data_IF_680654628963
#
_entry.id   IF_680654628963
#
_cell.length_a   1.000
_cell.length_b   1.000
_cell.length_c   1.000
_cell.angle_alpha   90.00
_cell.angle_beta   90.00
_cell.angle_gamma   90.00
#
_symmetry.space_group_name_H-M   'P 1'
#
loop_
_entity.id
_entity.type
_entity.pdbx_description
1 polymer ?
#
# COMPACT_ATOMS: atom_id res chain seq x y z
N UNK A 1 -12.18 3.20 -21.70
CA UNK A 1 -13.14 4.85 -21.87
C UNK A 1 -13.27 5.25 -23.41
N UNK A 2 -14.35 5.26 -23.98
CA UNK A 2 -15.06 5.52 -25.29
C UNK A 2 -14.92 7.13 -25.75
N UNK A 3 -14.46 7.38 -26.95
CA UNK A 3 -13.89 8.92 -27.25
C UNK A 3 -15.02 9.83 -27.43
N UNK A 4 -16.44 9.35 -27.10
CA UNK A 4 -17.68 9.88 -27.47
C UNK A 4 -18.20 10.70 -25.94
N UNK A 5 -17.66 10.24 -24.36
CA UNK A 5 -17.50 10.64 -23.53
C UNK A 5 -16.86 11.31 -22.53
N UNK A 6 -15.61 11.60 -23.67
CA UNK A 6 -14.53 12.29 -23.40
C UNK A 6 -15.02 14.26 -23.38
N UNK A 7 -14.69 14.75 -21.82
CA UNK A 7 -14.54 16.08 -21.58
C UNK A 7 -14.67 17.39 -22.75
N UNK A 8 -13.78 16.95 -23.98
CA UNK A 8 -13.40 17.98 -24.61
C UNK A 8 -14.44 17.51 -26.24
N UNK A 9 -15.50 16.93 -25.93
CA UNK A 9 -16.61 16.53 -26.56
C UNK A 9 -17.73 17.30 -26.39
N UNK A 10 -17.72 17.48 -24.90
CA UNK A 10 -18.81 18.43 -24.49
C UNK A 10 -18.44 19.69 -24.61
N UNK A 11 -17.14 19.94 -24.63
CA UNK A 11 -16.96 21.55 -24.65
C UNK A 11 -16.61 22.27 -26.26
N UNK A 12 -16.90 21.40 -27.13
CA UNK A 12 -16.96 22.03 -28.69
C UNK A 12 -17.98 22.78 -28.28
N UNK A 13 -17.11 23.94 -29.18
CA UNK A 13 -18.05 25.46 -29.50
C UNK A 13 -17.24 26.37 -28.40
N UNK A 14 -16.72 25.99 -27.33
CA UNK A 14 -16.29 27.27 -26.28
C UNK A 14 -14.50 27.84 -27.06
N UNK A 15 -14.61 28.86 -26.91
CA UNK A 15 -13.10 29.43 -27.19
C UNK A 15 -12.20 29.08 -26.68
N UNK A 16 -12.17 28.48 -25.17
CA UNK A 16 -10.71 28.11 -24.83
C UNK A 16 -10.84 26.70 -24.48
N UNK A 17 -12.10 25.66 -24.50
CA UNK A 17 -11.97 24.54 -24.26
C UNK A 17 -11.97 24.22 -22.67
N UNK A 18 -12.62 25.43 -21.83
CA UNK A 18 -12.67 25.55 -20.46
C UNK A 18 -11.53 25.42 -19.44
N UNK A 19 -9.91 25.80 -20.14
CA UNK A 19 -9.06 26.30 -19.60
C UNK A 19 -8.63 28.18 -19.04
N UNK A 20 -10.24 28.44 -18.84
CA UNK A 20 -10.29 29.73 -19.00
C UNK A 20 -9.92 30.65 -19.15
N UNK A 21 -11.01 32.43 -19.82
CA UNK A 21 -10.29 33.11 -20.94
C UNK A 21 -9.41 33.78 -20.99
N UNK A 22 -8.72 33.96 -19.86
CA UNK A 22 -7.83 34.69 -19.45
C UNK A 22 -6.43 34.40 -19.30
N UNK A 23 -6.22 33.50 -18.06
CA UNK A 23 -5.00 32.51 -17.93
C UNK A 23 -4.58 31.85 -18.87
N UNK A 24 -5.61 31.49 -20.28
CA UNK A 24 -5.29 30.18 -20.77
C UNK A 24 -4.45 29.16 -20.71
N UNK A 25 -4.56 28.16 -21.91
CA UNK A 25 -3.62 27.11 -21.27
C UNK A 25 -2.28 27.22 -21.76
N UNK A 26 -1.26 27.13 -20.69
CA UNK A 26 0.03 26.74 -21.45
C UNK A 26 0.51 25.47 -21.04
N UNK A 27 1.31 24.81 -22.08
CA UNK A 27 2.04 23.71 -21.43
C UNK A 27 2.34 23.07 -20.08
N UNK A 28 3.42 23.82 -19.63
CA UNK A 28 3.98 23.69 -18.37
C UNK A 28 4.09 24.73 -17.27
N UNK A 29 3.44 25.72 -16.56
CA UNK A 29 3.49 27.04 -16.60
C UNK A 29 4.38 26.94 -14.98
N UNK A 30 4.38 26.09 -14.30
CA UNK A 30 5.09 25.64 -12.37
C UNK A 30 6.11 24.82 -13.08
N UNK A 31 6.49 24.38 -14.47
CA UNK A 31 7.71 23.56 -14.55
C UNK A 31 7.05 22.28 -14.82
N UNK A 32 7.59 21.05 -15.19
CA UNK A 32 7.47 19.54 -15.46
C UNK A 32 7.23 18.89 -13.98
N UNK A 33 6.25 18.08 -14.61
CA UNK A 33 6.91 16.93 -13.35
C UNK A 33 6.33 17.23 -11.83
N UNK A 34 7.55 17.16 -11.06
CA UNK A 34 7.65 17.20 -9.66
C UNK A 34 8.31 18.42 -8.87
N UNK A 35 8.77 18.80 -10.69
CA UNK A 35 9.82 20.26 -10.34
C UNK A 35 9.49 21.26 -9.20
N UNK A 36 10.15 21.87 -8.65
CA UNK A 36 9.71 23.18 -7.49
C UNK A 36 9.53 22.46 -6.47
N UNK A 37 9.25 21.59 -6.04
CA UNK A 37 8.46 20.62 -4.98
C UNK A 37 9.28 21.23 -3.94
N UNK A 38 10.86 21.97 -3.35
CA UNK A 38 11.00 22.04 -2.49
C UNK A 38 11.00 24.03 -2.47
N UNK A 39 10.52 24.58 -3.77
CA UNK A 39 10.50 25.96 -3.76
C UNK A 39 9.00 26.32 -3.77
N UNK A 40 8.38 26.68 -4.98
CA UNK A 40 6.86 26.84 -5.50
C UNK A 40 5.78 26.11 -4.88
N UNK A 41 5.76 24.71 -4.95
CA UNK A 41 5.56 23.61 -4.92
C UNK A 41 5.40 23.16 -3.54
N UNK A 42 6.28 23.48 -1.92
CA UNK A 42 6.38 23.50 -0.89
C UNK A 42 5.35 22.76 -0.48
N UNK A 43 4.27 24.11 0.06
CA UNK A 43 2.52 23.71 0.28
C UNK A 43 2.59 22.30 -0.44
N UNK A 44 2.05 21.71 -1.08
CA UNK A 44 1.87 20.53 -1.45
C UNK A 44 2.64 19.15 -1.30
N UNK A 45 3.74 19.59 -1.13
CA UNK A 45 4.69 18.34 -0.57
C UNK A 45 4.84 18.60 0.93
N UNK A 46 4.73 18.98 1.43
CA UNK A 46 4.30 19.30 3.14
C UNK A 46 2.95 18.75 3.50
N UNK A 47 2.28 19.41 3.08
CA UNK A 47 1.03 19.28 2.63
C UNK A 47 0.63 17.40 2.80
N UNK A 48 1.00 17.01 1.79
CA UNK A 48 0.29 15.73 0.88
C UNK A 48 1.62 14.28 0.57
N UNK A 49 2.71 14.86 1.03
CA UNK A 49 3.87 13.88 1.15
C UNK A 49 4.88 14.25 2.21
N UNK A 50 4.62 13.78 3.11
CA UNK A 50 5.16 14.61 4.38
C UNK A 50 6.59 13.53 4.31
N UNK A 51 7.81 13.32 4.52
CA UNK A 51 9.21 12.89 4.21
C UNK A 51 9.54 12.33 2.90
N UNK A 52 9.01 12.88 2.09
CA UNK A 52 9.37 12.83 0.42
C UNK A 52 10.63 13.37 0.20
N UNK A 53 11.20 14.88 0.71
CA UNK A 53 12.40 14.96 0.43
C UNK A 53 13.33 14.61 1.96
N UNK A 54 14.83 14.14 1.87
CA UNK A 54 15.44 13.88 2.81
C UNK A 54 16.11 12.54 2.43
N UNK A 55 17.39 12.21 3.26
CA UNK A 55 17.81 10.66 3.14
C UNK A 55 17.50 10.21 4.53
N UNK A 56 16.67 8.61 4.06
CA UNK A 56 16.78 8.16 5.72
C UNK A 56 17.29 6.70 5.10
N UNK A 57 18.26 5.91 6.25
CA UNK A 57 18.62 4.86 6.66
C UNK A 57 19.23 4.58 5.91
N UNK A 58 19.92 3.16 5.93
CA UNK A 58 21.34 2.62 5.12
C UNK A 58 20.96 2.15 3.61
N UNK A 59 22.14 2.15 2.99
CA UNK A 59 21.55 1.23 1.54
C UNK A 59 22.09 -0.11 2.00
N UNK A 60 20.47 -1.32 1.18
CA UNK A 60 21.41 -2.09 0.83
C UNK A 60 21.66 -2.69 -0.36
N UNK A 61 22.48 -2.91 -0.48
CA UNK A 61 23.13 -3.39 -2.16
C UNK A 61 22.77 -4.74 -2.47
N UNK A 62 22.69 -5.16 -3.58
CA UNK A 62 22.17 -6.47 -3.88
C UNK A 62 20.81 -7.12 -3.46
N UNK A 63 19.69 -6.18 -3.06
CA UNK A 63 18.73 -6.76 -2.53
C UNK A 63 18.07 -7.76 -3.14
N UNK A 64 18.36 -8.88 -3.12
CA UNK A 64 17.25 -9.98 -3.40
C UNK A 64 15.98 -10.27 -1.99
N UNK A 65 14.97 -9.53 -3.20
CA UNK A 65 13.57 -9.94 -2.76
C UNK A 65 12.96 -11.15 -2.02
N UNK A 66 13.74 -12.32 -2.65
CA UNK A 66 13.22 -13.70 -2.04
C UNK A 66 13.52 -14.12 -0.95
N UNK A 67 14.85 -13.59 -0.20
CA UNK A 67 15.54 -13.94 1.00
C UNK A 67 14.82 -13.32 2.38
N UNK A 68 14.14 -12.01 1.74
CA UNK A 68 12.87 -11.26 2.63
C UNK A 68 11.65 -11.62 2.54
N UNK A 69 11.26 -12.86 1.91
CA UNK A 69 10.12 -13.64 1.90
C UNK A 69 9.27 -14.19 3.13
N UNK A 70 8.44 -13.25 3.53
CA UNK A 70 8.19 -13.78 5.02
C UNK A 70 6.90 -13.52 5.27
N UNK A 71 5.93 -14.30 4.84
CA UNK A 71 4.04 -13.75 4.51
C UNK A 71 3.75 -14.23 5.87
N UNK A 72 3.02 -13.27 6.20
CA UNK A 72 2.47 -13.56 7.82
C UNK A 72 1.29 -13.88 7.67
N UNK A 73 0.41 -14.35 8.56
CA UNK A 73 -1.01 -14.55 8.58
C UNK A 73 -0.99 -14.78 10.31
N UNK A 74 -2.20 -13.89 10.73
CA UNK A 74 -2.72 -13.30 12.04
C UNK A 74 -3.35 -14.96 12.66
N UNK A 75 -3.23 -15.23 13.92
CA UNK A 75 -4.06 -16.18 14.09
C UNK A 75 -4.99 -16.32 13.84
N UNK A 76 -6.07 -14.93 14.13
CA UNK A 76 -7.57 -14.99 13.99
C UNK A 76 -7.88 -15.37 12.56
N UNK A 77 -7.31 -15.34 11.45
CA UNK A 77 -7.34 -16.08 10.68
C UNK A 77 -6.51 -17.29 10.12
N UNK A 78 -6.37 -18.09 11.15
CA UNK A 78 -5.86 -19.38 10.76
C UNK A 78 -6.71 -20.07 10.04
N UNK A 79 -7.79 -20.10 10.67
CA UNK A 79 -8.90 -21.33 10.75
C UNK A 79 -9.60 -20.83 8.88
N UNK A 80 -9.57 -19.73 8.38
CA UNK A 80 -10.01 -19.63 6.90
C UNK A 80 -9.46 -19.80 5.98
N UNK A 81 -7.95 -20.66 6.81
CA UNK A 81 -6.93 -21.42 5.45
C UNK A 81 -7.96 -22.62 5.29
N UNK A 82 -8.82 -23.26 6.09
CA UNK A 82 -9.37 -24.87 6.21
C UNK A 82 -10.63 -24.96 5.43
N UNK A 83 -10.49 -25.25 4.06
CA UNK A 83 -12.01 -25.26 3.49
C UNK A 83 -13.45 -25.80 3.86
N UNK A 84 -14.31 -25.18 3.99
CA UNK A 84 -14.89 -25.28 4.73
C UNK A 84 -15.84 -25.53 6.45
N UNK A 85 -14.42 -24.91 7.00
CA UNK A 85 -14.39 -24.72 8.30
C UNK A 85 -14.62 -23.11 8.21
N UNK A 86 -15.80 -22.70 9.31
CA UNK A 86 -16.14 -20.98 9.45
C UNK A 86 -15.42 -20.32 10.28
N UNK A 87 -15.23 -20.34 11.57
CA UNK A 87 -14.13 -19.36 12.61
C UNK A 87 -13.96 -20.34 13.80
N UNK A 88 -12.53 -19.79 13.61
CA UNK A 88 -11.97 -20.86 14.30
C UNK A 88 -12.80 -20.47 16.22
N UNK A 89 -13.38 -21.78 16.16
CA UNK A 89 -14.55 -21.95 17.80
C UNK A 89 -12.99 -22.07 18.83
N UNK A 90 -13.11 -20.84 19.67
CA UNK A 90 -11.79 -20.54 20.86
C UNK A 90 -11.49 -21.59 21.63
N UNK A 91 -12.41 -22.73 21.91
CA UNK A 91 -11.97 -24.00 22.57
C UNK A 91 -11.12 -25.15 21.44
N UNK A 92 -10.98 -24.99 20.32
CA UNK A 92 -10.14 -26.29 19.73
C UNK A 92 -9.25 -25.98 19.83
N UNK A 93 -7.95 -27.05 20.32
CA UNK A 93 -6.57 -26.81 19.95
C UNK A 93 -6.00 -27.06 18.85
N UNK A 94 -5.39 -26.13 18.76
CA UNK A 94 -4.80 -26.38 16.76
C UNK A 94 -3.07 -26.25 16.86
N UNK A 95 -2.67 -26.90 16.35
CA UNK A 95 -1.19 -27.38 15.68
C UNK A 95 -1.00 -26.33 14.49
N UNK A 96 -0.09 -25.47 14.24
CA UNK A 96 0.35 -24.70 13.56
C UNK A 96 1.87 -24.95 13.27
N UNK A 97 2.46 -25.32 12.13
CA UNK A 97 3.49 -25.52 11.67
C UNK A 97 3.58 -24.02 11.20
N UNK A 98 5.33 -23.88 11.05
CA UNK A 98 5.56 -22.58 10.39
C UNK A 98 6.89 -21.98 10.20
N UNK A 99 7.20 -21.18 9.80
CA UNK A 99 8.95 -21.09 9.97
C UNK A 99 9.39 -19.79 11.10
N UNK A 100 8.86 -19.11 11.37
CA UNK A 100 9.04 -18.02 12.06
C UNK A 100 7.73 -17.89 12.76
N UNK A 101 7.42 -17.45 14.37
CA UNK A 101 6.27 -17.09 15.04
C UNK A 101 6.44 -16.01 16.24
N UNK A 102 5.57 -15.33 16.30
CA UNK A 102 5.66 -14.52 17.31
C UNK A 102 5.51 -14.74 18.93
N UNK A 103 6.32 -14.41 19.35
CA UNK A 103 6.03 -14.55 21.12
C UNK A 103 4.56 -14.70 21.78
N UNK A 104 3.71 -13.71 21.02
CA UNK A 104 2.29 -13.16 21.26
C UNK A 104 1.67 -14.35 20.73
N UNK A 105 2.05 -14.96 19.40
CA UNK A 105 1.19 -15.78 18.67
C UNK A 105 1.40 -17.17 19.34
N UNK A 106 2.36 -17.68 19.89
CA UNK A 106 2.53 -19.11 20.53
C UNK A 106 1.80 -18.83 21.92
N UNK A 107 2.28 -17.63 22.75
CA UNK A 107 1.17 -17.96 24.03
C UNK A 107 0.15 -17.89 23.63
N UNK A 108 -0.44 -17.34 23.27
CA UNK A 108 -2.19 -17.59 22.52
C UNK A 108 -2.64 -19.39 22.17
N UNK A 109 -2.11 -19.50 20.54
CA UNK A 109 -2.05 -21.03 20.42
C UNK A 109 -1.94 -22.16 21.78
N UNK A 110 -0.88 -21.86 22.31
CA UNK A 110 -0.70 -22.54 23.97
C UNK A 110 -1.66 -22.31 24.94
N UNK A 111 -2.01 -21.21 25.32
CA UNK A 111 -2.79 -20.82 25.70
C UNK A 111 -4.58 -21.33 25.26
N UNK A 112 -5.04 -22.02 24.05
CA UNK A 112 -5.99 -22.49 23.57
C UNK A 112 -5.48 -24.27 23.48
N UNK A 113 -4.87 -24.72 24.35
CA UNK A 113 -4.48 -25.72 24.02
C UNK A 113 -3.45 -26.23 23.10
N UNK A 114 -3.15 -25.87 22.12
CA UNK A 114 -2.98 -26.12 20.84
C UNK A 114 -1.20 -25.70 20.72
N UNK A 115 -0.56 -26.45 19.64
CA UNK A 115 1.03 -26.47 19.43
C UNK A 115 1.63 -26.03 18.37
N UNK A 116 2.68 -25.25 18.58
CA UNK A 116 3.61 -24.58 17.25
C UNK A 116 4.60 -25.45 17.36
N UNK A 117 4.47 -26.16 15.59
CA UNK A 117 6.01 -26.91 15.35
C UNK A 117 6.49 -25.83 14.57
N UNK A 118 8.15 -25.95 14.39
CA UNK A 118 8.81 -24.82 13.37
C UNK A 118 9.66 -25.94 12.41
N UNK A 119 9.09 -25.55 11.32
CA UNK A 119 9.52 -26.03 10.12
C UNK A 119 10.48 -25.47 9.10
N UNK A 120 10.98 -25.99 8.14
CA UNK A 120 11.94 -25.06 7.60
C UNK A 120 11.44 -24.28 5.94
#
# INVERSE_FOLDING_TARGET
MTTCFKKNRKKRGHVSAGHGRIGKHRKHPGGRGNAGGMQHHRILFDKYHPGYFGKVGMRYFHRLRNKFHCPAVNVDRLWSLVPDAGVLPPDRPVVVKAKLVSKIAEKKIKAAGGAVVLTA
#
